data_IF_148908648479
#
_entry.id   IF_148908648479
#
_cell.length_a   1.000
_cell.length_b   1.000
_cell.length_c   1.000
_cell.angle_alpha   90.00
_cell.angle_beta   90.00
_cell.angle_gamma   90.00
#
_symmetry.space_group_name_H-M   'P 1'
#
loop_
_entity.id
_entity.type
_entity.pdbx_description
1 polymer ?
#
# COMPACT_ATOMS: atom_id res chain seq x y z
N UNK A 1 -6.57 17.61 5.69
CA UNK A 1 -6.04 17.23 4.17
C UNK A 1 -4.86 17.16 4.54
N UNK A 2 -4.44 16.15 3.27
CA UNK A 2 -3.18 15.83 2.98
C UNK A 2 -2.86 17.08 2.01
N UNK A 3 -1.58 17.59 2.44
CA UNK A 3 -0.89 18.52 1.66
C UNK A 3 -0.62 18.36 0.38
N UNK A 4 -1.07 19.14 -0.34
CA UNK A 4 -1.11 19.41 -2.48
C UNK A 4 0.23 19.95 -2.55
N UNK A 5 1.28 18.91 -3.01
CA UNK A 5 2.67 19.67 -3.16
C UNK A 5 2.47 20.02 -5.11
N UNK A 6 2.78 21.47 -5.11
CA UNK A 6 3.51 21.84 -6.56
C UNK A 6 4.71 20.88 -7.06
N UNK A 7 4.90 20.57 -8.34
CA UNK A 7 6.21 20.35 -8.75
C UNK A 7 7.46 21.13 -8.36
N UNK A 8 7.55 21.99 -8.44
CA UNK A 8 8.31 23.44 -7.78
C UNK A 8 8.75 22.99 -6.49
N UNK A 9 7.67 22.69 -5.88
CA UNK A 9 7.83 22.30 -4.00
C UNK A 9 8.51 20.91 -4.14
N UNK A 10 8.34 20.12 -4.81
CA UNK A 10 8.50 18.93 -4.88
C UNK A 10 10.36 18.94 -5.36
N UNK A 11 10.87 20.00 -6.12
CA UNK A 11 11.88 19.77 -6.53
C UNK A 11 12.63 20.43 -5.61
N UNK A 12 12.35 21.72 -5.04
CA UNK A 12 12.62 21.88 -4.17
C UNK A 12 12.99 21.14 -2.78
N UNK A 13 12.01 20.57 -2.30
CA UNK A 13 12.57 19.41 -1.27
C UNK A 13 12.95 18.49 -1.17
N UNK A 14 13.38 18.19 -2.92
CA UNK A 14 14.34 16.74 -3.58
C UNK A 14 15.48 17.39 -2.85
N UNK A 15 16.01 18.86 -4.04
CA UNK A 15 17.36 19.34 -3.05
C UNK A 15 17.12 19.33 -1.90
N UNK A 16 16.65 19.73 -0.91
CA UNK A 16 16.79 19.05 0.65
C UNK A 16 17.48 18.55 1.57
N UNK A 17 16.74 16.97 0.49
CA UNK A 17 16.70 15.51 0.75
C UNK A 17 18.10 15.35 0.00
N UNK A 18 18.46 15.47 -0.78
CA UNK A 18 19.73 15.19 -1.26
C UNK A 18 21.34 15.70 -0.69
N UNK A 19 20.78 17.42 -0.34
CA UNK A 19 21.55 17.64 0.46
C UNK A 19 22.10 17.23 2.31
N UNK A 20 20.93 16.90 2.69
CA UNK A 20 20.80 16.15 3.56
C UNK A 20 21.25 14.66 3.94
N UNK A 21 20.83 13.70 2.93
CA UNK A 21 21.21 12.63 2.57
C UNK A 21 20.99 11.59 3.56
N UNK A 22 19.61 11.79 4.41
CA UNK A 22 18.92 10.90 5.33
C UNK A 22 19.43 9.58 5.53
N UNK A 23 19.08 8.53 3.86
CA UNK A 23 19.70 7.37 3.95
C UNK A 23 21.17 7.43 4.64
N UNK A 24 21.72 8.28 4.60
CA UNK A 24 22.96 7.84 5.04
C UNK A 24 23.14 7.26 6.72
N UNK A 25 22.17 7.88 7.19
CA UNK A 25 21.92 7.79 8.40
C UNK A 25 21.20 6.46 8.91
N UNK A 26 20.43 5.68 7.65
CA UNK A 26 19.56 4.76 8.20
C UNK A 26 19.90 3.35 8.35
N UNK A 27 19.21 2.72 9.31
CA UNK A 27 19.96 1.60 10.32
C UNK A 27 19.32 0.68 10.18
N UNK A 28 18.54 0.24 8.48
CA UNK A 28 18.30 -0.59 8.14
C UNK A 28 19.09 -2.01 8.10
N UNK A 29 18.38 -3.59 7.88
CA UNK A 29 19.68 -4.24 7.52
C UNK A 29 20.63 -4.38 6.99
N UNK A 30 21.67 -4.85 6.81
CA UNK A 30 22.69 -4.87 6.45
C UNK A 30 23.36 -6.09 5.88
N UNK A 31 22.64 -6.94 6.44
CA UNK A 31 23.24 -8.52 6.23
C UNK A 31 22.19 -8.93 5.16
N UNK A 32 22.58 -9.92 4.02
CA UNK A 32 21.55 -10.55 3.44
C UNK A 32 20.75 -11.41 4.01
N UNK A 33 20.97 -12.42 5.02
CA UNK A 33 19.70 -12.36 5.84
C UNK A 33 18.66 -11.29 6.34
N UNK A 34 19.18 -10.11 6.87
CA UNK A 34 18.47 -9.25 7.55
C UNK A 34 17.69 -8.92 6.13
N UNK A 35 17.98 -8.64 5.23
CA UNK A 35 17.23 -8.01 4.13
C UNK A 35 16.21 -9.11 3.35
N UNK A 36 16.81 -10.41 3.08
CA UNK A 36 15.65 -11.67 3.75
C UNK A 36 14.20 -11.68 3.83
N UNK A 37 15.08 -11.12 5.00
CA UNK A 37 13.53 -10.91 6.21
C UNK A 37 12.92 -9.80 6.26
N UNK A 38 13.21 -8.44 5.88
CA UNK A 38 12.55 -7.30 5.51
C UNK A 38 12.06 -7.59 4.03
N UNK A 39 12.02 -7.68 3.65
CA UNK A 39 11.57 -8.42 1.72
C UNK A 39 10.79 -8.94 1.87
N UNK A 40 10.26 -9.92 3.04
CA UNK A 40 8.44 -10.27 3.83
C UNK A 40 7.73 -9.37 3.83
N UNK A 41 8.00 -8.03 4.60
CA UNK A 41 7.59 -6.64 4.85
C UNK A 41 6.03 -6.64 4.25
N UNK A 42 6.34 -6.76 2.39
CA UNK A 42 5.60 -6.52 1.71
C UNK A 42 5.23 -7.24 1.36
N UNK A 43 4.85 -8.38 1.73
CA UNK A 43 4.17 -9.58 1.60
C UNK A 43 2.64 -9.30 1.74
N UNK A 44 1.66 -9.09 1.12
CA UNK A 44 0.47 -9.06 1.57
C UNK A 44 -0.51 -10.63 1.45
N UNK A 45 -0.73 -11.06 2.45
CA UNK A 45 -1.44 -12.48 2.77
C UNK A 45 -2.57 -12.53 3.57
N UNK A 46 -3.48 -13.75 3.56
CA UNK A 46 -4.47 -13.64 4.78
C UNK A 46 -5.34 -12.91 3.82
N UNK A 47 -6.79 -12.43 4.76
CA UNK A 47 -8.05 -11.85 4.20
C UNK A 47 -7.92 -10.28 3.63
N UNK A 48 -6.29 -10.11 3.24
CA UNK A 48 -6.04 -9.03 1.88
C UNK A 48 -5.49 -9.68 0.86
N UNK A 49 -4.55 -10.53 0.96
CA UNK A 49 -4.39 -11.27 -0.41
C UNK A 49 -5.56 -10.98 -1.44
N UNK A 50 -5.01 -10.73 -2.71
CA UNK A 50 -5.31 -10.74 -3.98
C UNK A 50 -6.25 -11.31 -4.12
N UNK A 51 -6.28 -12.53 -4.13
CA UNK A 51 -7.65 -13.97 -4.37
C UNK A 51 -8.67 -13.88 -3.04
N UNK A 52 -8.15 -13.44 -2.23
CA UNK A 52 -9.16 -13.54 -1.08
C UNK A 52 -10.35 -11.84 -1.17
N UNK A 53 -9.32 -10.99 -1.54
CA UNK A 53 -10.14 -9.66 -2.26
C UNK A 53 -11.23 -9.95 -2.95
N UNK A 54 -10.54 -10.74 -4.10
CA UNK A 54 -11.72 -11.05 -5.56
C UNK A 54 -12.91 -11.57 -4.93
N UNK A 55 -12.56 -12.70 -4.19
CA UNK A 55 -13.52 -13.86 -3.55
C UNK A 55 -14.52 -13.04 -2.81
N UNK A 56 -14.35 -11.87 -2.53
CA UNK A 56 -14.71 -11.30 -1.06
C UNK A 56 -16.09 -10.44 -2.22
N UNK A 57 -15.13 -9.94 -3.03
CA UNK A 57 -15.99 -9.03 -4.01
C UNK A 57 -17.16 -9.30 -5.17
N UNK A 58 -16.87 -11.11 -5.10
CA UNK A 58 -17.95 -12.06 -5.68
C UNK A 58 -18.94 -11.82 -4.30
N UNK A 59 -18.89 -12.75 -3.81
CA UNK A 59 -19.79 -12.75 -2.32
C UNK A 59 -20.38 -11.46 -2.78
N UNK A 60 -19.81 -10.07 -2.40
CA UNK A 60 -20.64 -9.21 -2.02
C UNK A 60 -21.57 -8.42 -3.29
N UNK A 61 -20.50 -8.73 -4.32
CA UNK A 61 -21.81 -8.50 -5.80
C UNK A 61 -23.04 -9.40 -5.58
N UNK A 62 -22.67 -10.59 -5.47
CA UNK A 62 -23.97 -11.76 -5.15
C UNK A 62 -25.06 -10.77 -4.11
N UNK A 63 -24.87 -10.87 -3.12
CA UNK A 63 -25.32 -10.20 -1.54
C UNK A 63 -26.03 -8.92 -2.15
N UNK A 64 -25.24 -7.96 -3.20
CA UNK A 64 -25.92 -7.16 -3.59
C UNK A 64 -27.14 -7.19 -4.58
N UNK A 65 -26.96 -8.48 -5.40
CA UNK A 65 -27.86 -8.77 -6.79
C UNK A 65 -29.23 -9.24 -5.61
N UNK A 66 -29.01 -10.64 -4.81
CA UNK A 66 -30.16 -10.92 -3.91
C UNK A 66 -30.97 -9.49 -3.09
N UNK A 67 -30.17 -8.93 -2.46
CA UNK A 67 -30.76 -7.75 -1.87
C UNK A 67 -31.95 -6.88 -3.47
N UNK A 68 -30.90 -6.78 -4.36
CA UNK A 68 -32.05 -6.26 -5.04
C UNK A 68 -33.06 -6.60 -5.60
N UNK A 69 -33.37 -7.91 -5.63
CA UNK A 69 -34.15 -8.84 -5.93
C UNK A 69 -35.28 -8.98 -4.72
N UNK A 70 -35.29 -9.11 -3.66
CA UNK A 70 -35.78 -8.74 -2.56
C UNK A 70 -36.52 -7.38 -2.29
N UNK A 71 -35.98 -6.75 -2.63
CA UNK A 71 -36.52 -5.41 -2.83
C UNK A 71 -37.26 -4.98 -3.85
N UNK A 72 -37.28 -5.93 -4.98
CA UNK A 72 -38.67 -5.53 -5.72
C UNK A 72 -39.86 -5.53 -5.86
N UNK A 73 -39.38 -6.83 -4.62
CA UNK A 73 -41.16 -7.82 -4.89
C UNK A 73 -41.81 -6.73 -3.79
#
# INVERSE_FOLDING_TARGET
>A
MPRRWTPEQRAAQAEKIRRWKPWEQSTGPVTDDGKAAASQNALVHGLRARDWLAYRKRINDLLRACRKQLNQI
#
